data_IF_477425711367
#
_entry.id   IF_477425711367
#
_cell.length_a   1.000
_cell.length_b   1.000
_cell.length_c   1.000
_cell.angle_alpha   90.00
_cell.angle_beta   90.00
_cell.angle_gamma   90.00
#
_symmetry.space_group_name_H-M   'P 1'
#
loop_
_entity.id
_entity.type
_entity.pdbx_description
1 polymer ?
#
# COMPACT_ATOMS: atom_id res chain seq x y z
N UNK A 1 15.88 5.69 1.21
CA UNK A 1 14.75 4.80 0.80
C UNK A 1 14.33 4.26 2.50
N UNK A 2 13.03 5.13 2.79
CA UNK A 2 12.12 5.14 3.83
C UNK A 2 11.95 3.40 3.87
N UNK A 3 11.50 2.61 3.02
CA UNK A 3 11.09 1.34 2.83
C UNK A 3 12.14 0.38 4.15
N UNK A 4 13.34 0.92 3.72
CA UNK A 4 14.33 0.09 4.45
C UNK A 4 14.25 0.03 5.56
N UNK A 5 13.98 1.15 6.18
CA UNK A 5 14.16 1.86 7.81
C UNK A 5 12.70 1.28 8.68
N UNK A 6 11.70 1.09 7.88
CA UNK A 6 10.70 1.03 8.37
C UNK A 6 10.79 -0.80 8.48
N UNK A 7 11.02 -1.56 7.30
CA UNK A 7 11.29 -3.01 7.12
C UNK A 7 12.09 -3.12 8.49
N UNK A 8 13.18 -2.97 9.15
CA UNK A 8 13.48 -3.64 10.05
C UNK A 8 13.10 -3.68 11.25
N UNK A 9 12.60 -2.23 11.77
CA UNK A 9 11.18 -2.01 13.00
C UNK A 9 9.57 -2.99 12.67
N UNK A 10 9.18 -3.04 11.48
CA UNK A 10 8.45 -3.77 11.21
C UNK A 10 8.48 -4.78 10.08
N UNK A 11 8.46 -6.12 10.94
CA UNK A 11 8.91 -7.61 10.53
C UNK A 11 7.78 -8.15 9.40
N UNK A 12 6.29 -7.60 9.86
CA UNK A 12 5.45 -7.80 9.22
C UNK A 12 4.86 -7.02 8.12
N UNK A 13 5.48 -6.05 8.00
CA UNK A 13 4.87 -4.43 7.17
C UNK A 13 4.31 -5.15 5.81
N UNK A 14 5.15 -5.97 5.00
CA UNK A 14 4.16 -6.59 3.76
C UNK A 14 2.96 -6.97 4.16
N UNK A 15 2.58 -8.24 5.02
CA UNK A 15 1.37 -8.53 5.44
C UNK A 15 0.18 -7.51 6.25
N UNK A 16 0.64 -6.63 7.17
CA UNK A 16 0.15 -5.83 7.58
C UNK A 16 -0.55 -5.33 6.37
N UNK A 17 0.38 -4.15 5.90
CA UNK A 17 -0.05 -3.42 4.49
C UNK A 17 -0.87 -3.97 3.35
N UNK A 18 -1.01 -5.81 3.06
CA UNK A 18 -1.88 -6.56 2.36
C UNK A 18 -2.86 -6.83 2.62
N UNK A 19 -2.84 -6.73 4.16
CA UNK A 19 -4.57 -6.93 4.86
C UNK A 19 -5.13 -5.59 4.88
N UNK A 20 -4.20 -4.27 4.89
CA UNK A 20 -4.88 -2.93 4.51
C UNK A 20 -5.54 -2.83 3.56
N UNK A 21 -4.82 -3.16 2.42
CA UNK A 21 -5.23 -3.11 0.95
C UNK A 21 -6.05 -3.92 0.80
N UNK A 22 -7.00 -5.04 1.10
CA UNK A 22 -8.30 -5.64 1.07
C UNK A 22 -8.92 -5.05 1.57
N UNK A 23 -9.51 -4.03 2.71
CA UNK A 23 -9.92 -3.80 3.35
C UNK A 23 -11.34 -2.94 2.63
N UNK A 24 -12.10 -2.60 2.96
CA UNK A 24 -13.03 -1.56 1.54
C UNK A 24 -12.47 -0.02 1.57
N UNK A 25 -12.26 0.87 0.67
CA UNK A 25 -11.73 2.20 0.88
C UNK A 25 -10.25 2.19 0.63
N UNK A 26 -9.63 1.25 0.61
CA UNK A 26 -7.91 1.18 0.45
C UNK A 26 -7.92 -0.14 -0.25
N UNK A 27 -8.11 0.18 -1.36
CA UNK A 27 -7.86 -1.02 -2.52
C UNK A 27 -7.06 0.04 -3.37
N UNK A 28 -6.32 -0.71 -4.56
CA UNK A 28 -6.02 0.48 -5.48
C UNK A 28 -6.78 1.73 -5.94
N UNK A 29 -6.06 2.29 -6.04
CA UNK A 29 -6.50 3.66 -6.45
C UNK A 29 -5.46 3.93 -7.63
N UNK A 30 -4.58 3.31 -8.36
CA UNK A 30 -3.77 2.91 -9.57
C UNK A 30 -3.56 1.20 -9.38
N UNK A 31 -4.02 0.98 -11.51
CA UNK A 31 -3.71 -0.41 -11.67
C UNK A 31 -3.64 -0.28 -12.75
N UNK A 32 -2.12 -1.36 -13.38
CA UNK A 32 -1.24 -1.20 -14.52
C UNK A 32 -1.09 -2.86 -14.74
N UNK A 33 -1.74 -3.58 -15.68
CA UNK A 33 -1.30 -4.92 -16.39
C UNK A 33 -0.17 -4.63 -17.14
N UNK A 34 0.76 -5.49 -16.98
CA UNK A 34 1.70 -5.86 -18.36
C UNK A 34 1.65 -6.88 -18.50
N UNK A 35 2.47 -7.61 -19.61
CA UNK A 35 2.74 -9.02 -20.20
C UNK A 35 1.65 -9.53 -20.45
N UNK A 36 0.72 -9.29 -21.31
CA UNK A 36 -0.23 -9.57 -21.10
C UNK A 36 -1.68 -10.04 -20.35
N UNK A 37 -0.91 -9.45 -18.99
CA UNK A 37 -2.01 -9.46 -17.66
C UNK A 37 -1.92 -10.66 -16.86
N UNK A 38 -0.58 -10.94 -17.21
CA UNK A 38 0.36 -12.26 -16.36
C UNK A 38 1.04 -10.71 -15.32
N UNK A 39 0.84 -9.85 -15.40
CA UNK A 39 2.00 -9.18 -14.24
C UNK A 39 1.08 -7.88 -13.83
N UNK A 40 0.72 -7.14 -12.57
CA UNK A 40 0.08 -6.38 -12.25
C UNK A 40 1.03 -5.27 -11.34
N UNK A 41 0.90 -4.71 -11.50
CA UNK A 41 1.38 -3.06 -10.92
C UNK A 41 0.65 -2.23 -9.96
N UNK A 42 0.55 -2.30 -9.26
CA UNK A 42 -0.57 -1.72 -8.13
C UNK A 42 -0.08 -0.78 -7.56
N UNK A 43 -0.99 0.61 -6.67
CA UNK A 43 -0.72 1.65 -5.79
C UNK A 43 -1.65 1.57 -5.06
N UNK A 44 -1.98 1.18 -3.61
CA UNK A 44 -2.28 1.79 -2.53
C UNK A 44 -2.01 2.87 -1.56
N UNK A 45 -3.12 2.91 -0.70
CA UNK A 45 -2.52 3.96 0.50
C UNK A 45 -2.82 3.44 1.69
N UNK A 46 -2.04 4.23 2.69
CA UNK A 46 -2.33 3.82 4.14
C UNK A 46 -2.23 5.04 4.61
N UNK A 47 -3.33 5.66 5.16
CA UNK A 47 -3.54 7.25 5.90
C UNK A 47 -2.87 7.24 7.14
N UNK A 48 -2.40 7.91 7.32
CA UNK A 48 -1.94 8.00 8.83
C UNK A 48 -2.05 8.37 10.08
N UNK A 49 -3.69 8.65 9.41
CA UNK A 49 -4.61 8.52 10.34
C UNK A 49 -5.46 7.20 11.02
N UNK A 50 -4.99 6.35 9.94
CA UNK A 50 -5.58 4.85 10.19
C UNK A 50 -4.96 4.09 11.45
N UNK A 51 -5.21 3.03 12.20
CA UNK A 51 -4.43 2.14 12.86
C UNK A 51 -3.49 1.17 12.27
N UNK A 52 -3.28 1.35 11.33
CA UNK A 52 -2.54 1.05 10.19
C UNK A 52 -0.96 2.00 10.63
N UNK A 53 -1.29 3.40 9.95
CA UNK A 53 -0.72 4.75 9.47
C UNK A 53 -0.44 4.76 11.46
N UNK A 54 -0.89 4.74 12.23
CA UNK A 54 -0.21 4.81 13.75
C UNK A 54 0.49 3.90 14.36
N UNK A 55 0.54 2.78 13.67
CA UNK A 55 1.40 1.50 14.00
C UNK A 55 2.82 1.47 13.25
N UNK A 56 2.73 2.44 11.87
CA UNK A 56 3.73 3.01 11.23
C UNK A 56 4.46 4.07 11.51
N UNK A 57 4.16 4.92 12.70
CA UNK A 57 4.37 5.75 13.03
C UNK A 57 4.53 7.34 11.96
N UNK A 58 3.28 6.83 11.35
CA UNK A 58 2.75 7.60 9.97
C UNK A 58 2.49 9.08 10.75
N UNK A 59 1.72 8.74 11.91
CA UNK A 59 1.58 10.05 13.05
C UNK A 59 2.71 9.75 14.37
N UNK A 60 3.36 10.93 14.43
CA UNK A 60 3.65 11.21 15.27
C UNK A 60 4.05 12.56 15.70
N UNK A 61 3.76 12.91 17.40
CA UNK A 61 3.34 13.98 17.99
C UNK A 61 5.33 14.34 18.32
N UNK A 62 5.93 15.39 18.12
CA UNK A 62 7.28 15.47 18.63
C UNK A 62 7.00 16.96 19.02
N UNK A 63 6.87 17.42 20.54
CA UNK A 63 7.21 19.29 21.05
C UNK A 63 5.83 19.47 21.05
N UNK A 64 4.59 19.01 20.97
CA UNK A 64 3.04 19.50 20.95
C UNK A 64 3.03 19.63 19.27
N UNK A 65 3.87 19.25 18.36
CA UNK A 65 3.79 19.89 17.00
C UNK A 65 3.18 18.21 16.02
N UNK A 66 1.91 17.80 15.68
CA UNK A 66 1.31 16.51 15.32
C UNK A 66 1.67 16.79 14.05
N UNK A 67 3.14 15.77 13.83
CA UNK A 67 3.32 15.46 11.84
C UNK A 67 2.37 13.99 11.57
N UNK A 68 1.58 14.76 10.45
CA UNK A 68 0.78 13.46 10.07
C UNK A 68 1.08 13.28 8.10
N UNK A 69 1.36 12.39 8.08
CA UNK A 69 2.05 11.87 6.76
C UNK A 69 1.20 10.62 6.18
N UNK A 70 0.30 10.58 5.08
CA UNK A 70 0.40 9.12 4.39
C UNK A 70 0.94 8.20 3.54
N UNK A 71 0.71 7.33 3.32
CA UNK A 71 2.11 6.20 2.94
C UNK A 71 1.42 6.01 1.31
N UNK A 72 2.26 6.04 0.16
CA UNK A 72 1.84 5.18 -1.25
C UNK A 72 2.48 3.99 -0.80
N UNK A 73 2.15 3.03 -1.22
CA UNK A 73 2.52 1.55 -1.21
C UNK A 73 2.57 1.19 -2.56
N UNK A 74 3.81 1.07 -3.66
CA UNK A 74 3.57 0.13 -4.71
C UNK A 74 4.19 -1.43 -5.01
N UNK A 75 3.06 -1.88 -5.63
CA UNK A 75 2.78 -3.41 -5.65
C UNK A 75 3.36 -3.57 -6.96
N UNK A 76 3.75 -5.08 -7.10
CA UNK A 76 3.97 -5.84 -7.91
C UNK A 76 3.14 -7.04 -7.95
N UNK A 77 1.91 -7.46 -8.24
CA UNK A 77 1.54 -8.98 -8.26
C UNK A 77 1.89 -9.94 -9.55
N UNK A 78 2.30 -10.85 -9.29
CA UNK A 78 2.43 -12.26 -10.55
C UNK A 78 1.50 -13.08 -10.58
N UNK A 79 0.99 -13.82 -11.23
CA UNK A 79 -0.12 -14.49 -11.94
C UNK A 79 -0.04 -15.58 -11.03
N UNK A 80 1.28 -16.61 -10.38
CA UNK A 80 1.34 -17.41 -9.39
C UNK A 80 1.87 -16.98 -8.09
N UNK A 81 2.20 -16.16 -8.01
CA UNK A 81 2.80 -15.45 -7.05
C UNK A 81 1.90 -14.29 -5.82
N UNK A 82 2.64 -14.19 -4.55
CA UNK A 82 1.82 -13.44 -3.43
C UNK A 82 2.29 -11.54 -4.14
N UNK A 83 1.26 -10.54 -3.63
CA UNK A 83 1.50 -9.62 -4.08
C UNK A 83 2.79 -8.95 -2.90
N UNK A 84 3.64 -8.38 -4.00
CA UNK A 84 5.34 -7.92 -3.63
C UNK A 84 5.15 -6.45 -3.66
N UNK A 85 6.02 -5.90 -2.10
CA UNK A 85 5.54 -4.32 -1.82
C UNK A 85 6.79 -4.08 -2.56
N UNK A 86 7.07 -3.48 -3.46
CA UNK A 86 8.27 -2.71 -4.46
C UNK A 86 8.52 -1.40 -3.60
N UNK A 87 7.73 -0.81 -2.95
CA UNK A 87 7.93 0.74 -2.60
C UNK A 87 7.10 1.10 -1.62
N UNK A 88 7.28 1.99 -0.37
CA UNK A 88 7.05 2.61 0.42
C UNK A 88 7.18 3.83 0.71
N UNK A 89 6.42 5.02 -0.02
CA UNK A 89 6.84 6.43 0.28
C UNK A 89 6.13 7.33 0.56
N UNK A 90 6.30 8.21 1.48
CA UNK A 90 5.72 8.81 1.69
C UNK A 90 4.82 10.07 1.55
N UNK A 91 3.90 10.38 1.44
CA UNK A 91 2.65 11.41 1.10
C UNK A 91 2.31 12.17 2.16
N UNK A 92 1.93 13.68 1.62
CA UNK A 92 1.69 14.86 2.86
C UNK A 92 0.20 13.96 2.96
N UNK A 93 -0.60 14.51 4.01
CA UNK A 93 -1.16 13.90 4.76
C UNK A 93 -2.51 14.39 3.85
N UNK A 94 -3.81 13.45 4.13
CA UNK A 94 -4.49 14.05 3.30
C UNK A 94 -5.08 13.76 2.13
N UNK A 95 -4.23 13.03 1.56
CA UNK A 95 -4.19 12.70 -0.13
C UNK A 95 -5.39 11.68 -0.20
N UNK A 96 -6.46 12.53 -0.75
CA UNK A 96 -7.50 11.93 -1.39
C UNK A 96 -7.63 11.62 -2.60
N UNK A 97 -6.51 10.20 -2.60
CA UNK A 97 -6.87 9.48 -4.03
C UNK A 97 -8.19 8.26 -3.56
N UNK A 98 -9.20 8.17 -4.43
CA UNK A 98 -9.94 7.26 -4.20
C UNK A 98 -9.61 5.93 -4.89
N UNK A 99 -10.16 4.60 -3.87
CA UNK A 99 -9.88 3.33 -4.62
C UNK A 99 -11.23 2.70 -6.00
N UNK A 100 -9.71 2.68 -7.15
CA UNK A 100 -10.81 2.46 -8.26
C UNK A 100 -11.74 1.28 -8.68
N UNK A 101 -11.02 -0.02 -7.74
CA UNK A 101 -11.28 -1.04 -7.47
C UNK A 101 -11.04 -2.00 -5.79
N UNK A 102 -11.42 -3.16 -5.72
CA UNK A 102 -10.94 -3.70 -4.80
C UNK A 102 -9.58 -4.27 -5.00
N UNK A 103 -8.97 -4.73 -4.38
CA UNK A 103 -7.54 -5.62 -4.38
C UNK A 103 -8.05 -7.10 -5.03
N UNK A 104 -9.26 -7.42 -4.33
CA UNK A 104 -9.80 -8.63 -5.20
C UNK A 104 -9.90 -8.04 -6.79
N UNK A 105 -10.45 -7.65 -7.10
CA UNK A 105 -11.24 -7.04 -8.31
C UNK A 105 -9.74 -6.83 -9.40
N UNK A 106 -8.59 -6.04 -8.95
CA UNK A 106 -7.65 -5.82 -9.35
C UNK A 106 -7.00 -7.46 -9.93
N UNK A 107 -6.70 -8.49 -8.78
CA UNK A 107 -5.83 -9.72 -8.92
C UNK A 107 -6.59 -10.48 -9.96
N UNK A 108 -8.43 -11.02 -10.10
CA UNK A 108 -9.34 -11.02 -11.38
C UNK A 108 -8.39 -10.72 -12.54
N UNK A 109 -7.99 -9.73 -12.56
CA UNK A 109 -7.48 -9.16 -14.04
C UNK A 109 -6.34 -10.34 -14.78
N UNK A 110 -5.29 -10.81 -13.51
CA UNK A 110 -4.08 -11.78 -14.21
C UNK A 110 -4.72 -12.83 -14.71
N UNK A 111 -4.57 -12.94 -15.52
CA UNK A 111 -4.28 -14.03 -16.77
C UNK A 111 -3.40 -14.79 -16.09
N UNK A 112 -4.24 -16.16 -15.87
CA UNK A 112 -4.07 -17.70 -15.03
C UNK A 112 -2.76 -18.47 -16.25
N UNK A 113 -1.97 -18.44 -16.48
CA UNK A 113 -1.43 -19.72 -17.34
C UNK A 113 -1.93 -21.23 -17.28
#
# INVERSE_FOLDING_TARGET
MYYSHLMSAHPQLEQDALVHANNAGNGPFYVQSYDKGRKLFLATKVSGASNLGQRWGLRYNHDGVVSLHDARLSWRVDANGPPKLLSLELWPPGSNVQEIMTLEQAMSRLSRV
#
